data_IF_596360065373
#
_entry.id   IF_596360065373
#
_cell.length_a   1.000
_cell.length_b   1.000
_cell.length_c   1.000
_cell.angle_alpha   90.00
_cell.angle_beta   90.00
_cell.angle_gamma   90.00
#
_symmetry.space_group_name_H-M   'P 1'
#
loop_
_entity.id
_entity.type
_entity.pdbx_description
1 polymer ?
#
# COMPACT_ATOMS: atom_id res chain seq x y z
N UNK A 1 11.94 19.47 6.06
CA UNK A 1 12.40 19.39 4.77
C UNK A 1 10.72 19.06 3.86
N UNK A 2 10.64 19.22 2.54
CA UNK A 2 9.33 18.81 1.87
C UNK A 2 8.99 17.12 1.53
N UNK A 3 8.48 16.55 1.50
CA UNK A 3 8.37 15.43 0.53
C UNK A 3 8.58 15.30 -0.98
N UNK A 4 9.75 14.15 -1.17
CA UNK A 4 10.01 14.46 -2.25
C UNK A 4 9.72 14.02 -3.93
N UNK A 5 8.99 12.84 -4.35
CA UNK A 5 8.48 12.12 -5.22
C UNK A 5 7.38 10.89 -4.15
N UNK A 6 6.21 10.47 -5.27
CA UNK A 6 5.72 9.39 -4.88
C UNK A 6 5.64 8.60 -4.17
N UNK A 7 4.65 9.07 -2.95
CA UNK A 7 4.60 9.22 -1.58
C UNK A 7 3.27 7.93 -1.46
N UNK A 8 3.13 6.69 -0.56
CA UNK A 8 2.64 5.81 -0.36
C UNK A 8 1.94 6.57 0.71
N UNK A 9 1.03 6.63 1.20
CA UNK A 9 -0.30 7.06 2.20
C UNK A 9 -1.03 5.87 3.23
N UNK A 10 -1.15 6.35 4.81
CA UNK A 10 -1.90 5.14 5.46
C UNK A 10 -1.73 5.61 6.59
N UNK A 11 -2.83 5.11 7.30
CA UNK A 11 -3.59 5.85 8.75
C UNK A 11 -3.14 4.58 9.65
N UNK A 12 -2.99 5.61 10.70
CA UNK A 12 -2.86 4.97 11.96
C UNK A 12 -3.79 4.89 12.64
N UNK A 13 -4.53 6.40 12.53
CA UNK A 13 -6.11 6.50 13.30
C UNK A 13 -6.38 8.02 12.69
N UNK A 14 -7.05 8.99 13.18
CA UNK A 14 -7.86 9.84 12.61
C UNK A 14 -7.01 11.17 12.63
N UNK A 15 -6.27 11.14 13.39
CA UNK A 15 -4.97 12.24 13.25
C UNK A 15 -3.44 12.15 13.29
N UNK A 16 -3.48 10.59 12.61
CA UNK A 16 -2.07 10.35 12.43
C UNK A 16 -2.02 9.61 11.32
N UNK A 17 -1.01 9.90 9.80
CA UNK A 17 -1.42 9.32 9.00
C UNK A 17 0.16 9.34 8.70
N UNK A 18 0.76 7.61 7.86
CA UNK A 18 2.17 7.48 7.40
C UNK A 18 2.08 8.58 6.00
N UNK A 19 3.17 8.39 5.85
CA UNK A 19 3.76 8.96 4.64
C UNK A 19 5.16 8.44 4.08
N UNK A 20 4.98 7.67 3.24
CA UNK A 20 6.54 7.16 2.53
C UNK A 20 7.08 7.88 1.71
N UNK A 21 8.53 7.75 2.08
CA UNK A 21 9.23 8.90 1.79
C UNK A 21 10.52 8.56 0.71
N UNK A 22 10.55 7.32 -0.24
CA UNK A 22 11.75 6.54 -0.73
C UNK A 22 12.75 7.21 -0.98
N UNK A 23 12.79 8.55 -1.58
CA UNK A 23 14.15 9.02 -1.87
C UNK A 23 14.70 9.80 -0.68
N UNK A 24 14.11 9.93 0.71
CA UNK A 24 14.75 10.06 1.86
C UNK A 24 15.01 8.91 2.31
N UNK A 25 14.60 7.78 2.31
CA UNK A 25 14.41 6.17 2.76
C UNK A 25 13.71 6.44 4.06
N UNK A 26 12.38 6.93 4.61
CA UNK A 26 11.97 7.22 5.71
C UNK A 26 10.86 7.46 5.63
N UNK A 27 10.01 6.84 6.72
CA UNK A 27 8.68 7.19 6.50
C UNK A 27 8.08 8.46 7.90
N UNK A 28 8.01 8.69 7.06
CA UNK A 28 7.14 9.88 8.21
C UNK A 28 5.57 9.95 8.46
N UNK A 29 5.68 10.33 9.90
CA UNK A 29 3.90 10.61 10.37
C UNK A 29 3.77 11.76 10.84
N UNK A 30 2.46 12.11 10.21
CA UNK A 30 2.23 13.36 9.93
C UNK A 30 0.66 13.44 11.19
N UNK A 31 0.85 14.62 12.11
CA UNK A 31 -0.04 14.80 12.99
C UNK A 31 -1.38 15.69 12.23
N UNK A 32 -2.20 14.68 12.13
CA UNK A 32 -3.19 15.71 11.23
C UNK A 32 -4.46 16.32 12.28
N UNK A 33 -5.30 17.52 11.92
CA UNK A 33 -5.88 18.39 12.39
C UNK A 33 -7.22 17.42 13.02
N UNK A 34 -7.08 17.74 14.62
CA UNK A 34 -8.63 17.15 14.59
C UNK A 34 -9.79 17.08 13.80
N UNK A 35 -10.49 16.82 13.54
CA UNK A 35 -10.96 16.87 12.30
C UNK A 35 -13.10 16.19 12.87
N UNK A 36 -13.75 16.91 12.93
CA UNK A 36 -15.11 16.50 12.87
C UNK A 36 -15.25 15.42 12.32
N UNK A 37 -16.43 14.56 13.07
CA UNK A 37 -17.22 13.63 12.30
C UNK A 37 -18.00 14.15 10.90
N UNK A 38 -17.69 13.49 10.09
CA UNK A 38 -18.74 13.37 8.95
C UNK A 38 -20.34 13.25 9.57
N UNK A 39 -21.05 14.01 8.73
CA UNK A 39 -22.27 14.14 9.46
C UNK A 39 -23.36 12.72 8.93
N UNK A 40 -22.49 12.35 7.64
CA UNK A 40 -23.26 11.57 6.80
C UNK A 40 -22.44 10.13 6.12
N UNK A 41 -21.60 9.21 6.72
CA UNK A 41 -21.09 8.34 6.34
C UNK A 41 -21.45 7.14 5.01
N UNK A 42 -22.20 7.71 4.60
CA UNK A 42 -23.21 7.24 3.74
C UNK A 42 -23.17 7.32 2.57
N UNK A 43 -22.41 8.98 2.48
CA UNK A 43 -21.89 9.55 1.47
C UNK A 43 -21.40 8.93 0.35
N UNK A 44 -21.43 8.41 -0.36
CA UNK A 44 -19.97 7.81 -1.40
C UNK A 44 -19.78 9.15 -2.44
N UNK A 45 -18.12 8.91 -3.36
CA UNK A 45 -17.82 9.56 -3.92
C UNK A 45 -18.65 9.57 -5.37
N UNK A 46 -19.16 10.15 -6.20
CA UNK A 46 -19.19 10.75 -7.64
C UNK A 46 -18.98 11.44 -8.29
N UNK A 47 -17.15 11.33 -8.38
CA UNK A 47 -16.81 12.64 -9.20
C UNK A 47 -16.22 12.20 -10.58
N UNK A 48 -17.00 13.39 -11.31
CA UNK A 48 -16.48 13.71 -12.95
C UNK A 48 -15.31 14.84 -12.46
N UNK A 49 -14.45 14.54 -14.07
CA UNK A 49 -13.81 15.61 -13.79
C UNK A 49 -12.53 15.62 -12.99
N UNK A 50 -12.24 14.21 -11.97
CA UNK A 50 -11.25 14.83 -10.85
C UNK A 50 -10.18 15.42 -11.26
N UNK A 51 -9.23 14.64 -11.88
CA UNK A 51 -7.87 15.50 -12.95
C UNK A 51 -8.23 16.66 -12.74
N UNK A 52 -9.13 17.64 -13.65
CA UNK A 52 -8.61 19.06 -13.68
C UNK A 52 -9.02 19.68 -12.38
N UNK A 53 -9.97 19.03 -11.57
CA UNK A 53 -10.36 19.42 -10.45
C UNK A 53 -9.13 19.84 -9.25
N UNK A 54 -8.23 18.45 -9.23
CA UNK A 54 -6.98 18.13 -8.91
C UNK A 54 -5.96 19.60 -9.50
N UNK A 55 -5.83 19.63 -11.26
CA UNK A 55 -5.21 20.63 -11.60
C UNK A 55 -5.74 21.79 -10.88
N UNK A 56 -6.63 22.74 -11.07
CA UNK A 56 -7.11 23.86 -10.48
C UNK A 56 -6.71 23.67 -9.28
N UNK A 57 -6.93 23.17 -8.54
CA UNK A 57 -6.33 22.87 -6.59
C UNK A 57 -5.04 23.56 -6.51
N UNK A 58 -4.51 22.43 -7.33
CA UNK A 58 -2.69 22.64 -7.33
C UNK A 58 -1.80 23.84 -8.01
N UNK A 59 -2.85 24.05 -9.65
CA UNK A 59 -2.36 24.93 -10.09
C UNK A 59 -1.61 24.77 -11.13
N UNK A 60 -1.31 23.18 -11.38
CA UNK A 60 -0.63 22.21 -12.37
C UNK A 60 -1.57 22.24 -13.40
N UNK A 61 -1.06 22.00 -14.73
CA UNK A 61 -1.73 21.33 -16.00
C UNK A 61 -2.22 19.58 -15.31
N UNK A 62 -2.84 19.38 -15.81
CA UNK A 62 -3.24 17.71 -15.95
C UNK A 62 -2.41 16.65 -16.14
N UNK A 63 -1.35 17.44 -17.13
CA UNK A 63 -0.33 16.39 -18.26
C UNK A 63 0.74 16.51 -16.82
N UNK A 64 0.73 17.04 -16.40
CA UNK A 64 1.72 17.10 -15.35
C UNK A 64 1.48 16.53 -13.57
N UNK A 65 0.45 15.65 -13.53
CA UNK A 65 -0.08 15.26 -12.28
C UNK A 65 0.08 13.95 -12.49
N UNK A 66 0.63 13.63 -11.64
CA UNK A 66 0.79 11.77 -11.32
C UNK A 66 0.28 11.31 -10.22
N UNK A 67 -0.95 10.42 -10.27
CA UNK A 67 -1.58 9.85 -8.91
C UNK A 67 -0.71 9.22 -8.43
N UNK A 68 -0.12 9.00 -6.97
CA UNK A 68 0.41 8.16 -6.20
C UNK A 68 -0.18 6.82 -5.98
N UNK A 69 -1.29 7.20 -4.79
CA UNK A 69 -1.58 6.89 -3.87
C UNK A 69 -2.91 7.82 -3.51
N UNK A 70 -4.04 6.49 -2.70
CA UNK A 70 -5.12 7.04 -2.28
C UNK A 70 -5.65 6.71 -0.87
N UNK A 71 -5.43 7.42 0.26
CA UNK A 71 -6.17 6.67 1.96
C UNK A 71 -7.44 7.71 2.16
N UNK A 72 -8.70 6.86 2.57
CA UNK A 72 -9.35 7.19 3.18
C UNK A 72 -9.34 7.75 4.78
N UNK A 73 -9.43 9.41 5.26
CA UNK A 73 -9.94 9.08 6.34
C UNK A 73 -10.92 8.61 7.36
N UNK A 74 -10.52 7.80 8.36
CA UNK A 74 -11.20 6.52 8.88
C UNK A 74 -12.75 7.45 9.83
N UNK A 75 -12.90 8.57 10.11
CA UNK A 75 -13.86 9.21 10.26
C UNK A 75 -14.38 10.35 9.65
N UNK A 76 -13.89 11.12 8.91
CA UNK A 76 -14.30 12.01 8.33
C UNK A 76 -14.60 11.67 6.51
N UNK A 77 -14.17 10.34 6.18
CA UNK A 77 -14.69 9.62 4.55
C UNK A 77 -13.94 10.44 3.92
N UNK A 78 -13.27 11.83 4.20
CA UNK A 78 -12.51 12.08 3.39
C UNK A 78 -11.36 11.47 2.27
N UNK A 79 -11.16 11.59 1.12
CA UNK A 79 -10.21 10.96 0.74
C UNK A 79 -8.72 11.99 0.40
N UNK A 80 -7.45 11.55 0.90
CA UNK A 80 -6.44 12.09 0.80
C UNK A 80 -5.53 11.52 -0.16
N UNK A 81 -4.86 12.18 -0.91
CA UNK A 81 -4.41 11.67 -2.22
C UNK A 81 -2.99 12.37 -2.68
N UNK A 82 -2.24 11.82 -2.10
CA UNK A 82 -0.46 11.92 -2.90
C UNK A 82 -0.53 11.96 -4.44
N UNK A 83 0.33 13.17 -4.79
CA UNK A 83 0.72 13.42 -6.13
C UNK A 83 2.03 13.26 -6.12
N UNK A 84 2.63 13.42 -7.63
CA UNK A 84 3.52 13.87 -8.19
C UNK A 84 3.45 15.04 -9.04
N UNK A 85 4.21 16.17 -9.26
CA UNK A 85 3.70 17.00 -9.92
C UNK A 85 4.94 17.18 -10.87
N UNK A 86 5.25 17.19 -11.64
CA UNK A 86 6.29 16.92 -12.64
C UNK A 86 6.98 18.75 -12.87
N UNK A 87 7.64 19.19 -13.02
CA UNK A 87 8.21 20.60 -13.13
C UNK A 87 9.69 20.05 -13.88
N UNK A 88 9.96 21.72 -14.48
CA UNK A 88 11.26 21.62 -15.45
C UNK A 88 12.44 21.80 -14.57
N UNK A 89 12.05 22.22 -12.87
CA UNK A 89 13.57 22.06 -12.00
C UNK A 89 13.20 20.41 -11.16
N UNK A 90 12.46 19.48 -11.38
CA UNK A 90 12.23 18.38 -11.26
C UNK A 90 10.81 18.20 -10.31
N UNK A 91 10.35 16.97 -10.22
CA UNK A 91 9.09 16.54 -9.45
C UNK A 91 8.76 17.38 -8.12
N UNK A 92 7.85 17.45 -7.72
CA UNK A 92 7.58 17.74 -6.13
C UNK A 92 6.59 16.82 -6.32
N UNK A 93 6.68 16.40 -4.56
CA UNK A 93 5.01 15.50 -4.46
C UNK A 93 4.41 16.45 -3.09
N UNK A 94 3.33 16.27 -3.41
CA UNK A 94 2.16 16.95 -2.80
C UNK A 94 0.94 15.69 -2.55
N UNK A 95 0.04 16.39 -1.32
CA UNK A 95 -0.79 15.75 -0.94
C UNK A 95 -1.95 16.84 -1.06
N UNK A 96 -3.16 16.13 -1.60
CA UNK A 96 -4.32 16.97 -1.70
C UNK A 96 -5.81 15.80 -0.83
N UNK A 97 -7.01 16.66 -0.58
CA UNK A 97 -7.83 16.11 0.41
C UNK A 97 -8.90 16.32 -0.83
N UNK A 98 -9.62 15.48 -0.90
CA UNK A 98 -11.19 15.75 -1.86
C UNK A 98 -12.50 15.04 -0.82
N UNK A 99 -13.41 16.20 -0.44
CA UNK A 99 -14.70 15.57 -0.10
C UNK A 99 -15.58 15.23 -0.80
N UNK A 100 -16.85 14.46 -0.35
CA UNK A 100 -17.78 13.66 -1.16
C UNK A 100 -18.22 14.75 -2.28
N UNK A 101 -18.32 16.38 -1.85
CA UNK A 101 -18.77 17.12 -2.48
C UNK A 101 -17.95 17.81 -4.06
N UNK A 102 -16.54 16.79 -4.04
CA UNK A 102 -15.47 16.91 -5.10
C UNK A 102 -14.63 18.60 -4.83
N UNK A 103 -14.80 18.93 -3.27
CA UNK A 103 -14.06 20.26 -3.21
C UNK A 103 -12.51 19.43 -2.93
N UNK A 104 -11.57 20.23 -3.79
CA UNK A 104 -10.39 19.35 -3.18
C UNK A 104 -9.37 20.46 -3.05
N UNK A 105 -8.43 20.14 -1.95
CA UNK A 105 -7.65 21.11 -0.97
C UNK A 105 -6.38 20.51 -0.84
N UNK A 106 -5.29 21.68 -1.18
CA UNK A 106 -4.18 21.07 -1.29
C UNK A 106 -3.23 21.16 0.61
N UNK A 107 -2.78 19.98 1.23
CA UNK A 107 -2.46 20.70 2.57
C UNK A 107 -0.80 21.08 2.63
N UNK A 108 -0.67 21.89 3.20
CA UNK A 108 0.47 22.01 3.25
C UNK A 108 1.01 21.27 4.33
N UNK A 109 1.63 20.25 3.71
CA UNK A 109 2.27 19.24 4.88
C UNK A 109 3.69 19.73 5.70
N UNK A 110 4.10 20.81 5.07
CA UNK A 110 5.31 21.22 6.02
C UNK A 110 4.79 21.87 6.93
N UNK A 111 3.62 22.48 7.38
CA UNK A 111 3.08 22.94 8.73
C UNK A 111 2.27 22.27 9.82
N UNK A 112 2.60 20.80 9.43
CA UNK A 112 2.10 19.74 10.27
C UNK A 112 2.77 19.66 11.40
N UNK A 113 2.82 18.96 12.39
CA UNK A 113 3.73 18.38 13.38
C UNK A 113 4.20 17.05 12.46
N UNK A 114 5.48 16.45 12.85
CA UNK A 114 6.12 14.81 12.63
C UNK A 114 6.71 14.54 12.78
N UNK A 115 7.34 13.41 13.14
CA UNK A 115 7.91 12.22 13.26
C UNK A 115 8.59 11.26 12.25
N UNK A 116 9.08 10.93 12.22
CA UNK A 116 9.69 10.18 11.29
C UNK A 116 10.93 9.18 11.90
N UNK A 117 11.05 7.84 11.02
CA UNK A 117 11.79 7.21 11.08
C UNK A 117 12.54 6.69 9.77
N UNK A 118 13.78 6.35 9.51
CA UNK A 118 14.62 6.29 8.56
C UNK A 118 14.39 4.48 8.38
N UNK A 119 14.25 4.23 7.01
CA UNK A 119 13.79 2.47 6.75
C UNK A 119 15.21 2.11 6.27
N UNK A 120 15.80 1.01 7.14
CA UNK A 120 16.87 0.32 6.45
C UNK A 120 16.89 -1.16 5.57
N UNK A 121 18.08 -0.63 4.73
CA UNK A 121 18.28 -1.80 3.46
C UNK A 121 17.38 -1.26 2.29
N UNK A 122 17.60 0.07 2.57
CA UNK A 122 16.80 0.56 1.39
C UNK A 122 17.72 0.49 -0.13
N UNK A 123 17.75 0.65 -1.82
CA UNK A 123 18.47 0.74 -2.07
C UNK A 123 18.97 1.59 -2.55
N UNK A 124 20.35 1.92 -3.00
CA UNK A 124 21.52 2.31 -3.41
C UNK A 124 20.79 3.29 -4.95
N UNK A 125 21.56 4.66 -4.84
CA UNK A 125 21.23 5.60 -5.65
C UNK A 125 21.77 4.40 -7.25
N UNK A 126 21.15 4.60 -7.96
CA UNK A 126 21.78 4.62 -9.64
C UNK A 126 21.55 3.02 -9.46
N UNK A 127 20.60 2.15 -8.88
CA UNK A 127 20.40 0.71 -8.71
C UNK A 127 18.92 0.44 -9.53
N UNK A 128 19.13 -0.10 -10.83
CA UNK A 128 17.97 -0.86 -11.17
C UNK A 128 17.40 -1.56 -11.14
N UNK A 129 16.14 -2.16 -11.02
CA UNK A 129 15.58 -3.52 -11.61
C UNK A 129 15.02 -3.63 -12.70
N UNK A 130 14.10 -5.09 -12.74
CA UNK A 130 13.82 -5.25 -14.02
C UNK A 130 13.17 -3.71 -15.15
N UNK A 131 13.62 -4.40 -16.26
CA UNK A 131 13.10 -3.41 -17.15
C UNK A 131 13.95 -2.02 -16.77
N UNK A 132 15.25 -1.41 -16.57
CA UNK A 132 15.54 -0.39 -16.22
C UNK A 132 14.66 0.61 -15.11
N UNK A 133 13.94 -0.06 -14.23
CA UNK A 133 13.11 0.05 -13.18
C UNK A 133 14.06 0.96 -12.01
N UNK A 134 14.10 2.29 -11.59
CA UNK A 134 15.20 3.06 -10.49
C UNK A 134 14.49 1.80 -9.41
N UNK A 135 15.57 1.34 -8.80
CA UNK A 135 14.89 0.31 -7.37
C UNK A 135 14.32 1.45 -6.13
N UNK A 136 14.78 2.73 -6.40
CA UNK A 136 14.06 3.67 -5.32
C UNK A 136 12.14 3.82 -5.46
N UNK A 137 12.42 3.51 -6.81
CA UNK A 137 10.86 3.76 -6.95
C UNK A 137 9.88 2.26 -6.47
N UNK A 138 10.25 1.46 -6.46
CA UNK A 138 10.06 0.26 -4.94
C UNK A 138 10.20 -0.21 -4.03
N UNK A 139 11.23 0.52 -3.34
CA UNK A 139 12.00 0.50 -2.48
C UNK A 139 10.66 0.49 -1.39
N UNK A 140 9.41 1.26 -1.49
CA UNK A 140 8.47 1.34 -0.76
C UNK A 140 7.29 1.06 -1.48
N UNK A 141 6.47 0.02 -1.42
CA UNK A 141 5.61 -0.37 -2.85
C UNK A 141 3.99 -0.59 -1.94
N UNK A 142 3.69 -0.89 -0.67
CA UNK A 142 2.55 -0.51 0.01
C UNK A 142 2.93 -0.52 1.57
N UNK A 143 1.92 0.45 2.57
CA UNK A 143 1.32 -0.10 4.01
C UNK A 143 0.33 -0.61 4.62
N UNK A 144 0.77 -0.78 5.67
CA UNK A 144 -0.57 -1.10 6.22
C UNK A 144 -0.55 -1.21 7.64
N UNK A 145 -1.63 -0.65 8.33
CA UNK A 145 -0.92 -0.49 9.83
C UNK A 145 -2.23 -1.38 10.91
N UNK A 146 -1.97 -2.03 11.73
CA UNK A 146 -2.34 -2.74 12.44
C UNK A 146 -1.93 -3.01 13.98
N UNK A 147 -2.56 -3.26 15.18
CA UNK A 147 -1.73 -3.26 16.37
C UNK A 147 -0.56 -2.76 16.80
N UNK A 148 -0.77 -1.35 16.31
CA UNK A 148 0.27 -0.54 17.11
C UNK A 148 1.63 -0.86 15.87
N UNK A 149 1.69 -1.15 14.81
CA UNK A 149 2.70 -1.89 13.80
C UNK A 149 2.36 -1.04 12.82
N UNK A 150 3.22 -0.63 12.07
CA UNK A 150 3.54 -0.60 10.42
C UNK A 150 4.02 -1.43 9.70
N UNK A 151 3.72 -2.40 9.30
CA UNK A 151 3.72 -2.59 7.99
C UNK A 151 4.07 -2.46 6.21
N UNK A 152 5.74 -2.51 6.01
CA UNK A 152 5.87 -1.51 4.64
C UNK A 152 6.74 -2.85 3.55
N UNK A 153 6.10 -3.19 2.82
CA UNK A 153 6.21 -4.08 1.63
C UNK A 153 6.85 -3.01 0.61
N UNK A 154 8.20 -3.66 -0.14
CA UNK A 154 8.99 -2.73 -0.82
C UNK A 154 10.10 -3.87 -1.10
N UNK A 155 11.36 -3.21 -2.23
CA UNK A 155 12.14 -3.80 -2.43
C UNK A 155 13.33 -3.37 -1.66
N UNK A 156 14.69 -3.94 -1.50
CA UNK A 156 16.02 -3.81 -1.51
C UNK A 156 17.11 -4.06 -2.43
N UNK A 157 18.46 -4.34 -2.30
CA UNK A 157 19.03 -4.74 -3.37
C UNK A 157 19.41 -6.24 -3.11
N UNK A 158 19.95 -7.33 -4.13
CA UNK A 158 20.79 -8.65 -3.62
C UNK A 158 20.09 -9.33 -4.44
N UNK A 159 20.52 -10.51 -3.17
CA UNK A 159 19.25 -11.88 -4.24
C UNK A 159 18.13 -12.31 -3.36
N UNK A 160 17.72 -11.74 -2.00
CA UNK A 160 16.72 -11.75 -1.82
C UNK A 160 16.15 -10.47 -1.18
N UNK A 161 15.81 -9.60 -2.15
CA UNK A 161 15.45 -7.98 -2.52
C UNK A 161 14.11 -7.72 -2.12
N UNK A 162 13.17 -9.35 -2.07
CA UNK A 162 11.82 -8.65 -1.75
C UNK A 162 11.68 -8.71 -0.21
N UNK A 163 11.39 -7.50 0.67
CA UNK A 163 11.18 -7.14 1.95
C UNK A 163 9.78 -6.48 2.91
N UNK A 164 9.60 -7.21 3.52
CA UNK A 164 8.74 -6.43 4.45
C UNK A 164 9.41 -5.90 5.83
N UNK A 165 8.75 -5.36 5.87
CA UNK A 165 9.80 -4.75 7.53
C UNK A 165 8.46 -3.49 8.18
N UNK A 166 8.39 -4.37 9.42
CA UNK A 166 7.56 -4.25 11.03
C UNK A 166 8.13 -3.20 11.68
N UNK A 167 7.62 -2.08 11.95
CA UNK A 167 7.72 -0.53 12.46
C UNK A 167 6.61 -0.37 13.62
N UNK A 168 7.16 -0.59 14.67
CA UNK A 168 6.16 -0.04 15.89
C UNK A 168 6.14 1.29 15.94
N UNK A 169 4.82 1.60 16.23
CA UNK A 169 4.39 3.34 16.39
C UNK A 169 3.43 3.51 17.81
N UNK A 170 4.25 4.39 18.27
CA UNK A 170 5.46 5.59 18.20
C UNK A 170 6.54 4.85 17.37
N UNK A 171 7.31 5.47 16.68
CA UNK A 171 8.67 5.20 16.22
C UNK A 171 9.47 4.76 17.70
N UNK A 172 9.22 4.41 18.40
CA UNK A 172 10.42 3.85 19.70
C UNK A 172 10.64 2.00 19.22
N UNK A 173 12.03 1.93 19.60
CA UNK A 173 12.59 0.63 19.13
C UNK A 173 13.05 0.11 17.68
N UNK A 174 13.40 -0.94 17.73
CA UNK A 174 14.23 -1.51 16.92
C UNK A 174 13.22 -1.86 15.89
N UNK A 175 12.86 -1.62 14.23
CA UNK A 175 11.63 -2.06 14.07
C UNK A 175 12.59 -3.75 12.94
N UNK A 176 11.57 -4.34 12.58
CA UNK A 176 11.89 -5.71 12.07
C UNK A 176 12.04 -5.48 10.42
N UNK A 177 13.07 -6.61 9.83
CA UNK A 177 13.13 -6.97 8.43
C UNK A 177 13.43 -8.06 7.98
N UNK A 178 12.11 -8.72 7.26
CA UNK A 178 12.25 -10.17 6.45
C UNK A 178 12.35 -9.99 5.10
N UNK A 179 13.16 -10.71 4.35
CA UNK A 179 13.33 -11.45 3.47
C UNK A 179 11.74 -12.37 3.04
N UNK A 180 11.19 -12.16 1.62
CA UNK A 180 10.20 -12.93 1.38
C UNK A 180 10.42 -13.87 0.27
N UNK A 181 10.28 -14.78 0.18
CA UNK A 181 10.25 -15.88 -0.89
C UNK A 181 9.04 -16.36 -1.24
N UNK A 182 8.37 -16.46 -2.61
CA UNK A 182 7.09 -16.79 -2.96
C UNK A 182 6.94 -17.88 -3.82
N UNK A 183 6.27 -18.59 -3.85
CA UNK A 183 6.21 -19.62 -5.08
C UNK A 183 5.12 -19.12 -6.49
N UNK A 184 6.19 -18.97 -7.51
CA UNK A 184 5.51 -18.49 -8.96
C UNK A 184 4.71 -19.68 -9.55
N UNK A 185 3.73 -20.11 -9.60
CA UNK A 185 3.19 -21.20 -10.04
C UNK A 185 3.14 -21.31 -11.92
N UNK A 186 2.49 -19.78 -12.27
CA UNK A 186 2.67 -19.90 -13.59
C UNK A 186 4.33 -20.02 -14.27
N UNK A 187 5.65 -19.67 -13.58
CA UNK A 187 6.60 -19.58 -13.82
C UNK A 187 7.64 -20.98 -13.69
N UNK A 188 6.97 -21.72 -12.55
CA UNK A 188 7.11 -23.24 -11.94
C UNK A 188 8.60 -22.66 -11.02
N UNK A 189 8.65 -21.45 -9.98
CA UNK A 189 10.04 -21.14 -9.46
C UNK A 189 9.65 -20.52 -8.65
N UNK A 190 10.57 -20.34 -7.77
CA UNK A 190 10.47 -19.23 -6.30
C UNK A 190 11.16 -18.34 -6.98
N UNK A 191 10.54 -17.54 -5.76
CA UNK A 191 10.84 -16.12 -6.38
C UNK A 191 11.14 -15.45 -5.13
N UNK A 192 12.20 -14.71 -5.17
CA UNK A 192 12.81 -13.93 -3.81
C UNK A 192 13.10 -12.12 -3.85
N UNK A 193 12.77 -12.05 -5.74
CA UNK A 193 13.19 -10.68 -6.32
C UNK A 193 11.83 -10.12 -6.67
N UNK A 194 10.70 -10.40 -6.25
CA UNK A 194 9.41 -10.30 -6.84
C UNK A 194 8.74 -9.13 -5.66
N UNK A 195 8.35 -8.01 -6.45
CA UNK A 195 8.30 -7.35 -5.47
C UNK A 195 6.16 -7.15 -4.62
N UNK A 196 6.22 -7.26 -3.39
CA UNK A 196 4.84 -6.86 -3.45
C UNK A 196 4.40 -5.87 -3.59
N UNK A 197 3.44 -5.59 -4.38
CA UNK A 197 2.59 -4.21 -5.07
C UNK A 197 1.74 -3.66 -4.27
N UNK A 198 0.48 -4.50 -3.04
CA UNK A 198 -0.16 -4.13 -2.59
C UNK A 198 -0.73 -5.48 -1.81
N UNK A 199 -1.11 -5.01 -0.76
CA UNK A 199 -1.03 -5.96 0.83
C UNK A 199 -2.48 -5.29 1.75
N UNK A 200 -2.72 -6.47 2.29
CA UNK A 200 -3.47 -5.75 3.52
C UNK A 200 -3.14 -6.65 4.63
N UNK A 201 -3.71 -6.63 5.89
CA UNK A 201 -3.57 -7.47 6.98
C UNK A 201 -4.67 -7.97 7.15
N UNK A 202 -5.24 -8.73 7.04
CA UNK A 202 -6.67 -9.93 7.70
C UNK A 202 -6.50 -10.82 8.46
N UNK A 203 -7.75 -11.35 9.28
CA UNK A 203 -7.29 -12.13 10.09
C UNK A 203 -7.93 -13.35 9.26
N UNK A 204 -7.14 -14.37 9.28
CA UNK A 204 -7.34 -15.90 8.62
C UNK A 204 -7.13 -16.82 9.60
N UNK A 205 -8.41 -16.95 9.98
CA UNK A 205 -9.18 -18.37 10.62
C UNK A 205 -8.09 -18.15 12.03
N UNK A 206 -8.38 -16.40 12.91
CA UNK A 206 -7.69 -16.08 14.05
C UNK A 206 -6.12 -16.06 14.13
N UNK A 207 -5.30 -16.20 12.77
CA UNK A 207 -4.23 -15.75 12.75
C UNK A 207 -4.13 -14.13 11.60
N UNK A 208 -3.29 -13.51 12.03
CA UNK A 208 -3.18 -12.01 11.72
C UNK A 208 -2.07 -12.72 10.54
N UNK A 209 -2.54 -11.87 8.99
CA UNK A 209 -2.06 -12.59 7.77
C UNK A 209 -1.54 -11.14 6.92
N UNK A 210 -0.90 -11.41 6.59
CA UNK A 210 -0.38 -10.39 4.98
C UNK A 210 -1.08 -10.86 3.70
N UNK A 211 -1.91 -10.74 3.47
CA UNK A 211 -2.75 -11.00 2.06
C UNK A 211 -1.59 -10.22 1.34
N UNK A 212 -0.65 -10.62 0.52
CA UNK A 212 0.13 -10.04 -0.38
C UNK A 212 -0.26 -9.87 -2.35
N UNK A 213 -0.47 -8.87 -2.73
CA UNK A 213 -0.84 -9.07 -4.13
C UNK A 213 0.66 -8.54 -4.67
N UNK A 214 1.08 -9.43 -5.95
CA UNK A 214 2.79 -9.59 -6.61
C UNK A 214 3.06 -8.83 -7.79
N UNK A 215 3.73 -8.34 -8.64
CA UNK A 215 3.52 -8.05 -9.78
C UNK A 215 3.72 -9.46 -10.30
N UNK A 216 2.73 -9.14 -11.51
CA UNK A 216 2.56 -10.54 -12.15
C UNK A 216 1.26 -11.18 -11.86
N UNK A 217 1.28 -12.55 -11.29
CA UNK A 217 0.07 -12.92 -11.08
C UNK A 217 -0.28 -13.35 -9.49
N UNK A 218 0.88 -13.56 -8.70
CA UNK A 218 0.58 -14.32 -7.02
C UNK A 218 0.11 -13.65 -6.31
N UNK A 219 -1.05 -13.93 -5.90
CA UNK A 219 -1.69 -13.59 -4.30
C UNK A 219 -0.91 -14.96 -2.87
N UNK A 220 -0.46 -13.75 -2.34
CA UNK A 220 0.37 -14.60 -1.01
C UNK A 220 0.18 -14.32 0.40
N UNK A 221 -0.51 -15.54 1.17
CA UNK A 221 -0.34 -15.30 2.64
C UNK A 221 0.74 -15.29 3.14
N UNK A 222 1.17 -14.09 4.07
CA UNK A 222 2.24 -14.74 5.35
C UNK A 222 1.92 -14.16 6.19
N UNK A 223 1.53 -15.57 7.38
CA UNK A 223 1.32 -14.79 8.56
C UNK A 223 2.61 -14.01 9.42
N UNK A 224 1.89 -12.86 9.86
CA UNK A 224 2.50 -11.51 10.82
C UNK A 224 3.79 -12.14 11.80
N UNK A 225 3.23 -13.16 12.55
CA UNK A 225 4.30 -13.90 13.06
C UNK A 225 5.55 -14.75 12.81
N UNK A 226 5.26 -14.66 11.65
CA UNK A 226 6.73 -15.20 10.57
C UNK A 226 7.97 -14.31 10.49
N UNK A 227 7.01 -12.83 10.79
CA UNK A 227 7.95 -11.49 10.20
C UNK A 227 8.76 -11.07 11.54
N UNK A 228 10.22 -11.43 10.95
CA UNK A 228 11.32 -11.21 12.13
C UNK A 228 12.41 -10.86 11.82
N UNK A 229 12.88 -9.68 12.55
CA UNK A 229 14.37 -9.28 11.84
C UNK A 229 15.56 -10.34 11.40
N UNK A 230 15.79 -10.09 10.40
CA UNK A 230 16.79 -10.89 9.45
C UNK A 230 15.84 -12.42 8.94
N UNK A 231 15.19 -12.85 9.23
CA UNK A 231 14.11 -13.80 8.80
C UNK A 231 13.89 -13.74 7.38
N UNK A 232 14.20 -15.40 6.97
CA UNK A 232 13.64 -15.31 5.32
C UNK A 232 12.75 -16.39 5.58
N UNK A 233 11.26 -15.66 4.78
CA UNK A 233 9.92 -16.70 5.47
C UNK A 233 9.10 -16.62 3.87
N UNK A 234 9.06 -17.76 3.62
CA UNK A 234 8.64 -18.43 2.62
C UNK A 234 6.81 -18.02 2.76
N UNK A 235 6.68 -17.45 2.06
CA UNK A 235 4.80 -16.85 2.16
C UNK A 235 4.26 -18.30 1.02
N UNK A 236 3.08 -18.42 1.43
CA UNK A 236 2.36 -19.44 0.68
C UNK A 236 1.59 -18.83 -0.28
N UNK A 237 1.51 -18.97 -1.92
CA UNK A 237 1.12 -18.58 -2.55
C UNK A 237 -0.59 -19.58 -2.72
N UNK A 238 -1.40 -18.91 -2.61
CA UNK A 238 -2.71 -19.07 -2.52
C UNK A 238 -3.75 -19.09 -4.11
N UNK A 239 -3.22 -18.29 -4.56
CA UNK A 239 -4.10 -17.61 -5.82
C UNK A 239 -2.95 -17.15 -6.97
N UNK A 240 -3.55 -17.12 -8.45
CA UNK A 240 -2.98 -16.69 -9.87
C UNK A 240 -3.86 -15.93 -9.94
N UNK A 241 -4.15 -14.53 -9.69
CA UNK A 241 -5.15 -13.48 -10.80
C UNK A 241 -4.82 -13.36 -12.24
N UNK A 242 -4.12 -14.17 -12.86
CA UNK A 242 -4.18 -13.98 -14.10
C UNK A 242 -2.93 -13.05 -14.85
N UNK A 243 -3.05 -13.26 -16.10
CA UNK A 243 -1.47 -12.28 -16.70
C UNK A 243 -2.27 -10.56 -16.85
N UNK A 244 -1.30 -10.28 -17.10
CA UNK A 244 -1.73 -8.55 -16.54
C UNK A 244 -1.75 -7.90 -16.16
N UNK A 245 -2.36 -8.86 -14.94
CA UNK A 245 -2.72 -7.82 -13.83
C UNK A 245 -1.17 -7.08 -13.35
N UNK A 246 -1.88 -5.64 -12.66
CA UNK A 246 -0.86 -4.93 -11.99
C UNK A 246 -1.60 -4.51 -10.81
N UNK A 247 -1.44 -4.52 -9.60
CA UNK A 247 -2.09 -4.78 -8.59
C UNK A 247 -1.47 -3.10 -7.99
N UNK A 248 -2.59 -2.28 -7.87
CA UNK A 248 -2.78 -1.18 -7.05
C UNK A 248 -3.32 -0.93 -5.48
N UNK A 249 -3.94 -2.04 -5.46
CA UNK A 249 -4.34 -1.87 -4.21
C UNK A 249 -4.88 -3.12 -3.46
N UNK A 250 -4.81 -3.34 -2.26
CA UNK A 250 -5.61 -4.36 -1.60
C UNK A 250 -6.17 -4.25 -0.58
N UNK A 251 -7.74 -4.12 -0.07
CA UNK A 251 -8.81 -3.63 0.61
C UNK A 251 -9.31 -4.78 0.80
N UNK A 252 -9.29 -5.04 2.47
CA UNK A 252 -10.70 -5.27 2.64
C UNK A 252 -11.35 -4.45 3.64
N UNK A 253 -12.61 -5.67 3.56
CA UNK A 253 -14.05 -4.80 3.83
C UNK A 253 -14.77 -6.16 4.41
N UNK A 254 -15.81 -5.47 4.55
CA UNK A 254 -16.91 -6.10 5.06
C UNK A 254 -18.33 -5.82 4.38
N UNK A 255 -18.84 -6.71 3.57
CA UNK A 255 -20.56 -6.17 2.86
C UNK A 255 -21.44 -7.17 3.41
N UNK A 256 -22.85 -6.64 3.08
CA UNK A 256 -24.00 -7.42 3.79
C UNK A 256 -24.21 -8.02 2.79
N UNK A 257 -24.58 -8.94 2.79
CA UNK A 257 -25.56 -10.12 1.76
C UNK A 257 -26.92 -10.30 1.97
N UNK A 258 -27.95 -10.76 0.76
CA UNK A 258 -29.20 -10.24 0.64
C UNK A 258 -29.69 -10.03 1.72
N UNK A 259 -29.73 -11.30 2.98
CA UNK A 259 -30.47 -11.93 4.50
C UNK A 259 -29.73 -10.66 5.69
N UNK A 260 -28.77 -9.48 5.15
CA UNK A 260 -28.24 -8.98 6.00
C UNK A 260 -27.03 -9.45 6.84
N UNK A 261 -26.86 -10.43 6.09
CA UNK A 261 -25.36 -11.32 7.09
C UNK A 261 -23.91 -10.53 6.82
N UNK A 262 -23.20 -10.37 7.41
CA UNK A 262 -21.84 -9.67 7.01
C UNK A 262 -21.49 -10.49 6.43
N UNK A 263 -20.26 -10.48 5.50
CA UNK A 263 -19.18 -10.92 4.77
C UNK A 263 -18.03 -10.10 4.36
N UNK A 264 -17.07 -11.07 4.72
CA UNK A 264 -15.69 -10.37 4.60
C UNK A 264 -15.16 -10.38 3.15
N UNK A 265 -14.39 -9.33 2.91
CA UNK A 265 -14.13 -9.51 1.30
C UNK A 265 -12.77 -9.14 1.33
N UNK A 266 -11.82 -9.80 0.38
CA UNK A 266 -10.65 -9.06 -0.30
C UNK A 266 -11.00 -8.53 -1.38
N UNK A 267 -10.99 -7.71 -1.93
CA UNK A 267 -10.86 -6.46 -3.09
C UNK A 267 -9.09 -6.41 -3.69
N UNK A 268 -8.86 -7.02 -4.87
CA UNK A 268 -7.59 -6.56 -5.61
C UNK A 268 -7.68 -5.63 -6.31
N UNK A 269 -7.18 -4.65 -6.57
CA UNK A 269 -7.89 -3.44 -7.56
C UNK A 269 -6.44 -3.29 -8.58
N UNK A 270 -6.71 -3.34 -9.98
CA UNK A 270 -5.64 -4.09 -10.96
C UNK A 270 -6.02 -2.38 -11.47
N UNK A 271 -4.93 -2.03 -12.55
CA UNK A 271 -4.54 -1.14 -13.25
C UNK A 271 -5.11 -1.32 -14.61
N UNK A 272 -4.67 -2.45 -15.25
CA UNK A 272 -4.77 -2.90 -16.73
C UNK A 272 -5.80 -4.18 -16.78
N UNK A 273 -6.51 -4.43 -15.40
CA UNK A 273 -7.63 -5.87 -15.79
C UNK A 273 -8.65 -5.25 -14.45
N UNK A 274 -9.72 -5.91 -14.46
CA UNK A 274 -10.95 -5.93 -13.67
C UNK A 274 -10.08 -6.33 -12.47
N UNK A 275 -11.16 -5.65 -11.21
CA UNK A 275 -10.76 -5.53 -10.00
C UNK A 275 -11.23 -7.25 -9.34
N UNK A 276 -10.18 -8.32 -8.84
CA UNK A 276 -10.51 -9.63 -7.96
C UNK A 276 -11.37 -9.19 -6.75
N UNK A 277 -12.50 -9.69 -6.51
CA UNK A 277 -13.06 -10.07 -5.69
C UNK A 277 -13.09 -11.08 -4.95
N UNK A 278 -12.55 -11.66 -3.84
CA UNK A 278 -12.43 -12.84 -3.31
C UNK A 278 -12.83 -12.76 -1.85
N UNK A 279 -13.97 -13.66 -1.46
CA UNK A 279 -14.54 -14.12 -0.30
C UNK A 279 -13.75 -14.44 0.82
N UNK A 280 -13.36 -13.79 2.08
CA UNK A 280 -12.66 -13.42 3.01
C UNK A 280 -12.49 -15.91 3.39
N UNK A 281 -13.75 -16.23 3.55
CA UNK A 281 -14.03 -17.73 3.66
C UNK A 281 -12.98 -18.55 2.34
N UNK A 282 -12.79 -18.29 1.04
CA UNK A 282 -12.45 -18.67 0.33
C UNK A 282 -10.87 -18.53 0.08
N UNK A 283 -10.92 -17.32 0.47
CA UNK A 283 -8.88 -17.34 0.70
C UNK A 283 -8.88 -18.20 1.84
N UNK A 284 -10.02 -17.96 2.98
CA UNK A 284 -8.98 -19.27 4.15
C UNK A 284 -8.97 -20.16 4.09
N UNK A 285 -9.42 -21.12 2.93
CA UNK A 285 -9.66 -22.42 2.48
C UNK A 285 -8.82 -22.27 2.18
N UNK A 286 -8.30 -21.43 0.84
CA UNK A 286 -6.91 -21.56 0.00
C UNK A 286 -5.70 -21.50 1.34
N UNK A 287 -5.59 -20.61 1.95
CA UNK A 287 -4.84 -20.63 3.67
C UNK A 287 -4.24 -22.09 3.81
N UNK A 288 -5.76 -22.67 4.55
CA UNK A 288 -5.78 -23.45 5.32
C UNK A 288 -4.79 -25.25 4.41
N UNK A 289 -5.19 -24.92 3.01
CA UNK A 289 -4.97 -25.91 2.65
C UNK A 289 -3.24 -26.15 1.57
N UNK A 290 -2.71 -26.67 1.17
CA UNK A 290 -1.13 -27.09 0.91
C UNK A 290 -0.57 -25.34 -0.07
N UNK A 291 -1.67 -24.85 -0.32
CA UNK A 291 -1.07 -23.39 -1.66
C UNK A 291 -0.96 -24.40 -2.73
N UNK A 292 -0.15 -23.14 -3.78
CA UNK A 292 0.49 -23.75 -4.96
C UNK A 292 1.48 -24.10 -5.10
N UNK A 293 2.32 -25.16 -5.03
CA UNK A 293 3.60 -25.90 -5.62
C UNK A 293 3.87 -26.44 -6.75
N UNK A 294 3.17 -25.97 -7.93
CA UNK A 294 3.27 -26.90 -8.77
C UNK A 294 2.46 -26.16 -9.94
N UNK A 295 3.19 -26.03 -10.88
CA UNK A 295 2.68 -25.01 -12.17
C UNK A 295 1.22 -25.25 -12.90
N UNK A 296 0.81 -24.28 -13.41
CA UNK A 296 -0.84 -24.63 -13.55
C UNK A 296 -1.00 -23.47 -14.90
#
# INVERSE_FOLDING_TARGET
KGLTSSTILEYANATTMFVADPDESQIVALTLPEAAAAPNKSVGYNLTDFSARVAKATGAPESAILFNDLAAHPVTNTAYISLTIEKPDGPTAQIVTADPTGKVTVIDHSALESTAVKLRGMPKDGVTFWRNIPASTIAVTDMDYIGGKLYVSGMSTGEFASKLRVIPFPFEGKGETSSIEMYHAARNQNETRAPIRAMSVVDIAGVPTVVAAYTCTPLVTIPIEALKDGAHVKGKTVAELGYGNLPLEVISFTAYNRQQQPEKFVLVVNRDMDADLISLSDLTKAAQGEGLSKPI
#
